data_IF_506044152700
#
_entry.id   IF_506044152700
#
_cell.length_a   1.000
_cell.length_b   1.000
_cell.length_c   1.000
_cell.angle_alpha   90.00
_cell.angle_beta   90.00
_cell.angle_gamma   90.00
#
_symmetry.space_group_name_H-M   'P 1'
#
loop_
_entity.id
_entity.type
_entity.pdbx_description
1 polymer ?
#
# COMPACT_ATOMS: atom_id res chain seq x y z
N UNK A 1 -13.94 -37.42 -18.63
CA UNK A 1 -12.98 -36.06 -18.59
C UNK A 1 -14.49 -34.95 -18.30
N UNK A 2 -14.56 -34.74 -17.02
CA UNK A 2 -14.98 -33.77 -16.98
C UNK A 2 -15.86 -33.38 -15.27
N UNK A 3 -15.22 -31.92 -14.76
CA UNK A 3 -15.16 -31.71 -13.55
C UNK A 3 -14.39 -30.75 -13.02
N UNK A 4 -14.11 -29.63 -14.19
CA UNK A 4 -13.40 -28.17 -13.45
C UNK A 4 -14.25 -27.08 -13.49
N UNK A 5 -15.51 -27.21 -14.75
CA UNK A 5 -16.45 -26.32 -14.30
C UNK A 5 -17.62 -26.32 -13.33
N UNK A 6 -17.16 -26.48 -12.38
CA UNK A 6 -18.28 -26.04 -11.12
C UNK A 6 -18.79 -24.58 -11.45
N UNK A 7 -20.06 -24.73 -11.34
CA UNK A 7 -20.92 -24.15 -11.41
C UNK A 7 -21.03 -22.52 -10.27
N UNK A 8 -20.20 -23.14 -8.97
CA UNK A 8 -19.81 -22.14 -8.20
C UNK A 8 -18.78 -21.22 -8.62
N UNK A 9 -17.63 -21.80 -8.86
CA UNK A 9 -16.20 -21.80 -9.00
C UNK A 9 -16.01 -20.18 -10.12
N UNK A 10 -16.40 -21.11 -11.10
CA UNK A 10 -16.46 -19.92 -12.48
C UNK A 10 -17.31 -18.90 -12.46
N UNK A 11 -18.44 -19.07 -11.80
CA UNK A 11 -19.30 -18.11 -11.66
C UNK A 11 -18.99 -16.78 -10.54
N UNK A 12 -18.49 -17.53 -9.59
CA UNK A 12 -17.71 -16.19 -9.05
C UNK A 12 -16.47 -15.63 -9.39
N UNK A 13 -15.81 -16.31 -10.02
CA UNK A 13 -14.44 -15.38 -10.94
C UNK A 13 -15.06 -14.79 -11.90
N UNK A 14 -16.44 -14.90 -12.91
CA UNK A 14 -16.77 -14.60 -14.08
C UNK A 14 -17.35 -13.00 -13.19
N UNK A 15 -18.12 -12.67 -11.79
CA UNK A 15 -18.78 -11.78 -11.24
C UNK A 15 -17.52 -11.03 -10.72
N UNK A 16 -16.33 -11.68 -10.35
CA UNK A 16 -15.21 -10.75 -10.33
C UNK A 16 -14.89 -9.90 -11.06
N UNK A 17 -14.88 -10.56 -12.17
CA UNK A 17 -14.12 -9.79 -13.58
C UNK A 17 -14.89 -8.92 -13.64
N UNK A 18 -16.50 -8.75 -13.93
CA UNK A 18 -17.29 -7.80 -13.45
C UNK A 18 -17.23 -6.53 -13.18
N UNK A 19 -17.11 -7.19 -11.82
CA UNK A 19 -16.77 -6.18 -10.55
C UNK A 19 -15.44 -5.18 -11.07
N UNK A 20 -14.68 -5.88 -11.13
CA UNK A 20 -12.78 -5.51 -11.82
C UNK A 20 -13.12 -4.47 -12.53
N UNK A 21 -14.15 -4.62 -13.73
CA UNK A 21 -14.24 -4.27 -14.63
C UNK A 21 -14.67 -2.58 -14.22
N UNK A 22 -15.57 -2.58 -13.63
CA UNK A 22 -16.75 -1.15 -13.48
C UNK A 22 -15.63 -0.35 -11.63
N UNK A 23 -15.24 -1.17 -10.77
CA UNK A 23 -14.45 -0.82 -9.98
C UNK A 23 -12.86 -0.41 -10.42
N UNK A 24 -12.34 -1.05 -11.59
CA UNK A 24 -11.01 -1.05 -11.53
C UNK A 24 -10.32 -2.35 -10.69
N UNK A 25 -9.32 -3.04 -11.31
CA UNK A 25 -8.04 -3.95 -11.03
C UNK A 25 -6.99 -3.11 -9.49
N UNK A 26 -7.00 -2.12 -8.98
CA UNK A 26 -6.55 -1.47 -8.45
C UNK A 26 -7.56 -0.87 -6.53
N UNK A 27 -9.10 -0.80 -7.43
CA UNK A 27 -9.84 -0.39 -5.90
C UNK A 27 -10.52 -1.89 -4.95
N UNK A 28 -10.60 -2.50 -5.70
CA UNK A 28 -11.10 -4.01 -5.00
C UNK A 28 -9.77 -4.32 -3.45
N UNK A 29 -8.73 -4.02 -3.94
CA UNK A 29 -7.37 -4.95 -3.13
C UNK A 29 -7.11 -3.86 -2.42
N UNK A 30 -7.49 -1.96 -2.94
CA UNK A 30 -7.47 -1.14 -1.77
C UNK A 30 -8.89 -1.39 -0.76
N UNK A 31 -9.83 -1.77 -1.44
CA UNK A 31 -11.14 -1.91 0.04
C UNK A 31 -10.69 -3.03 0.79
N UNK A 32 -10.50 -4.01 -0.02
CA UNK A 32 -9.75 -5.35 0.79
C UNK A 32 -9.25 -4.86 1.92
N UNK A 33 -8.26 -4.52 1.54
CA UNK A 33 -7.44 -3.90 2.62
C UNK A 33 -7.86 -3.38 4.04
N UNK A 34 -8.66 -2.35 3.85
CA UNK A 34 -9.19 -1.17 4.73
C UNK A 34 -10.16 -1.95 5.73
N UNK A 35 -11.21 -3.06 4.97
CA UNK A 35 -12.42 -3.78 5.70
C UNK A 35 -11.42 -4.75 6.18
N UNK A 36 -10.37 -5.29 5.64
CA UNK A 36 -9.77 -6.54 6.47
C UNK A 36 -8.98 -6.12 7.77
N UNK A 37 -8.51 -5.00 7.87
CA UNK A 37 -7.75 -4.09 9.01
C UNK A 37 -8.56 -4.23 9.92
N UNK A 38 -10.09 -3.67 9.90
CA UNK A 38 -10.93 -3.90 10.62
C UNK A 38 -11.46 -4.52 11.47
N UNK A 39 -11.82 -5.62 10.24
CA UNK A 39 -12.63 -6.74 10.79
C UNK A 39 -11.37 -7.77 11.62
N UNK A 40 -9.96 -7.65 11.56
CA UNK A 40 -8.86 -7.84 12.29
C UNK A 40 -8.97 -7.34 13.69
N UNK A 41 -9.09 -6.33 13.80
CA UNK A 41 -9.06 -5.56 14.83
C UNK A 41 -10.28 -6.54 16.18
N UNK A 42 -11.71 -6.15 15.33
CA UNK A 42 -12.26 -6.61 15.84
C UNK A 42 -13.01 -7.88 16.32
N UNK A 43 -12.29 -8.45 15.40
CA UNK A 43 -11.90 -10.38 15.74
C UNK A 43 -11.09 -10.57 17.05
N UNK A 44 -10.17 -9.57 16.84
CA UNK A 44 -8.73 -9.67 18.16
C UNK A 44 -9.37 -9.30 19.51
N UNK A 45 -10.31 -7.95 19.14
CA UNK A 45 -11.48 -7.90 20.83
C UNK A 45 -12.20 -8.61 21.12
N UNK A 46 -12.63 -9.33 19.76
CA UNK A 46 -13.90 -10.37 19.87
C UNK A 46 -13.46 -11.54 20.73
N UNK A 47 -12.41 -11.63 20.16
CA UNK A 47 -11.49 -13.02 21.09
C UNK A 47 -10.98 -12.56 22.27
N UNK A 48 -10.36 -11.59 22.91
CA UNK A 48 -9.71 -11.39 24.29
C UNK A 48 -11.12 -11.56 24.78
N UNK A 49 -12.43 -11.09 24.71
CA UNK A 49 -13.68 -11.26 25.37
C UNK A 49 -14.44 -12.43 25.78
N UNK A 50 -13.97 -13.45 24.50
CA UNK A 50 -14.23 -14.93 24.75
C UNK A 50 -13.00 -15.77 25.29
N UNK A 51 -11.82 -15.23 25.19
CA UNK A 51 -10.49 -16.17 25.28
C UNK A 51 -10.04 -15.45 26.93
N UNK A 52 -11.32 -15.25 28.32
CA UNK A 52 -10.55 -14.72 29.17
C UNK A 52 -10.32 -16.24 30.24
N UNK A 53 -9.42 -16.90 29.17
CA UNK A 53 -8.54 -18.73 29.36
C UNK A 53 -7.40 -18.00 29.01
N UNK A 54 -6.57 -17.93 29.57
CA UNK A 54 -5.23 -17.78 28.97
C UNK A 54 -4.46 -18.86 27.49
N UNK A 55 -4.53 -18.44 26.84
CA UNK A 55 -3.51 -19.26 25.41
C UNK A 55 -2.55 -18.10 24.60
N UNK A 56 -1.38 -18.47 25.03
CA UNK A 56 -0.49 -18.06 24.82
C UNK A 56 -0.20 -17.91 23.14
N UNK A 57 0.84 -16.87 21.88
CA UNK A 57 1.00 -17.18 21.13
C UNK A 57 0.32 -16.79 20.04
N UNK A 58 0.31 -15.59 18.97
CA UNK A 58 0.47 -15.00 17.96
C UNK A 58 1.01 -13.98 17.47
N UNK A 59 2.64 -14.29 17.95
CA UNK A 59 3.85 -13.72 17.27
C UNK A 59 3.51 -14.43 15.50
N UNK A 60 3.09 -12.98 14.77
CA UNK A 60 3.34 -13.00 13.36
C UNK A 60 3.36 -12.10 13.32
N UNK A 61 3.89 -10.61 13.69
CA UNK A 61 4.21 -9.79 12.63
C UNK A 61 5.21 -10.09 11.97
N UNK A 62 4.60 -10.68 10.52
CA UNK A 62 5.35 -10.62 9.38
C UNK A 62 5.26 -9.11 8.61
N UNK A 63 6.83 -8.23 9.03
CA UNK A 63 7.01 -7.95 7.57
C UNK A 63 6.73 -6.56 7.07
N UNK A 64 7.07 -5.33 7.63
CA UNK A 64 7.65 -3.98 7.08
C UNK A 64 8.56 -4.37 5.89
N UNK A 65 8.02 -3.25 5.02
CA UNK A 65 9.35 -2.97 3.67
C UNK A 65 8.47 -3.66 2.43
N UNK A 66 8.41 -3.07 1.40
CA UNK A 66 8.60 -3.49 -0.19
C UNK A 66 8.57 -1.78 -0.15
N UNK A 67 9.60 -1.80 -0.30
CA UNK A 67 10.92 -0.24 -0.83
C UNK A 67 11.62 -0.95 -1.92
N UNK A 68 11.25 -0.51 -2.92
CA UNK A 68 12.29 -0.87 -4.14
C UNK A 68 13.74 0.00 -4.18
N UNK A 69 14.88 -0.75 -3.76
CA UNK A 69 15.96 -0.46 -3.52
C UNK A 69 16.38 0.95 -4.79
N UNK A 70 16.88 1.69 -4.34
CA UNK A 70 18.18 2.05 -5.18
C UNK A 70 18.41 2.59 -6.61
N UNK A 71 18.05 3.21 -7.09
CA UNK A 71 18.43 4.29 -8.36
C UNK A 71 19.56 4.18 -7.46
N UNK A 72 21.24 3.88 -8.40
CA UNK A 72 21.92 4.21 -7.99
C UNK A 72 22.79 5.81 -8.40
N UNK A 73 23.61 6.14 -7.52
CA UNK A 73 24.23 7.99 -8.08
C UNK A 73 24.52 7.75 -8.71
N UNK A 74 23.80 8.62 -10.57
CA UNK A 74 24.27 8.56 -11.34
C UNK A 74 24.85 9.69 -11.11
N UNK A 75 26.49 10.02 -11.35
CA UNK A 75 27.23 11.03 -11.61
C UNK A 75 27.42 11.39 -12.84
N UNK A 76 27.09 12.08 -13.62
CA UNK A 76 27.06 12.90 -14.45
C UNK A 76 26.47 14.17 -14.30
N UNK A 77 27.53 15.05 -14.39
CA UNK A 77 27.45 16.11 -14.92
C UNK A 77 26.13 17.35 -15.26
N UNK A 78 26.18 18.41 -14.28
CA UNK A 78 25.48 19.73 -14.54
C UNK A 78 24.28 20.10 -15.09
N UNK A 79 23.38 20.85 -14.64
CA UNK A 79 22.67 22.01 -15.05
C UNK A 79 21.56 22.28 -14.11
N UNK A 80 21.77 23.63 -13.83
CA UNK A 80 20.52 25.00 -13.58
C UNK A 80 19.34 24.56 -13.12
N UNK A 81 18.36 24.53 -12.11
CA UNK A 81 18.38 25.88 -11.38
C UNK A 81 17.93 25.53 -9.92
N UNK A 82 18.97 25.77 -9.41
CA UNK A 82 18.49 25.91 -7.54
C UNK A 82 17.76 27.17 -7.12
N UNK A 83 16.43 27.18 -7.02
CA UNK A 83 15.56 28.40 -6.68
C UNK A 83 16.23 29.00 -5.35
N UNK A 84 17.25 29.61 -5.66
CA UNK A 84 17.89 30.53 -4.42
C UNK A 84 18.11 31.82 -5.32
N UNK A 85 17.52 32.92 -4.87
CA UNK A 85 17.90 34.17 -5.14
C UNK A 85 19.64 34.29 -4.32
N UNK A 86 20.38 34.82 -5.32
CA UNK A 86 21.37 35.44 -4.36
C UNK A 86 21.40 36.34 -3.42
N UNK A 87 22.17 36.39 -2.24
CA UNK A 87 22.06 37.71 -1.67
C UNK A 87 23.17 38.40 -2.36
N UNK A 88 22.56 39.18 -3.34
CA UNK A 88 22.94 40.72 -3.66
C UNK A 88 23.45 41.45 -2.85
N UNK A 89 24.91 41.52 -2.06
CA UNK A 89 25.35 42.85 -1.40
C UNK A 89 25.85 43.91 -2.42
N UNK A 90 26.00 45.14 -1.50
CA UNK A 90 25.39 46.49 -1.95
C UNK A 90 26.29 47.14 -2.92
N UNK A 91 26.27 47.58 -3.61
CA UNK A 91 26.48 48.63 -4.66
C UNK A 91 25.96 50.11 -5.35
N UNK A 92 26.04 51.24 -4.23
CA UNK A 92 25.71 52.61 -4.63
C UNK A 92 26.88 53.15 -4.47
N UNK A 93 27.57 53.92 -5.80
CA UNK A 93 28.78 54.60 -5.43
C UNK A 93 28.02 56.10 -5.15
N UNK A 94 28.82 56.77 -3.78
CA UNK A 94 28.51 58.44 -4.00
C UNK A 94 28.91 59.10 -4.99
N UNK A 95 28.50 59.61 -5.96
CA UNK A 95 28.52 61.10 -6.14
C UNK A 95 27.05 62.08 -5.48
#
# INVERSE_FOLDING_TARGET
MGGLFHPGGMQILLLLVVILLIFGASRLPALAKGIGQSARVFKDEMKQMKDDQPAENASAQMQNEAAPQQAAPQQAATEQTNLTPPPAKPDTPQQ
#
